data_IF_203900670795
#
_entry.id   IF_203900670795
#
_cell.length_a   1.000
_cell.length_b   1.000
_cell.length_c   1.000
_cell.angle_alpha   90.00
_cell.angle_beta   90.00
_cell.angle_gamma   90.00
#
_symmetry.space_group_name_H-M   'P 1'
#
loop_
_entity.id
_entity.type
_entity.pdbx_description
1 polymer ?
#
# COMPACT_ATOMS: atom_id res chain seq x y z
N UNK A 1 -3.19 6.12 2.29
CA UNK A 1 -4.30 5.78 2.30
C UNK A 1 -4.64 5.96 3.80
N UNK A 2 -6.32 5.68 4.01
CA UNK A 2 -6.65 5.85 5.58
C UNK A 2 -7.73 4.55 5.41
N UNK A 3 -8.67 4.02 4.66
CA UNK A 3 -9.08 2.61 4.79
C UNK A 3 -8.93 1.71 3.66
N UNK A 4 -9.41 0.34 4.20
CA UNK A 4 -9.48 -0.21 3.33
C UNK A 4 -10.07 -0.15 1.52
N UNK A 5 -10.78 0.49 1.85
CA UNK A 5 -11.47 0.53 0.48
C UNK A 5 -10.91 1.24 -0.54
N UNK A 6 -9.88 2.75 0.48
CA UNK A 6 -8.74 3.37 -0.41
C UNK A 6 -7.25 2.12 -0.72
N UNK A 7 -7.34 1.48 -0.01
CA UNK A 7 -6.09 0.09 -0.62
C UNK A 7 -6.59 -0.66 -1.20
N UNK A 8 -8.12 -0.77 -1.59
CA UNK A 8 -8.31 -1.96 -2.88
C UNK A 8 -8.49 -1.46 -3.84
N UNK A 9 -9.02 0.55 -3.88
CA UNK A 9 -9.10 0.57 -5.43
C UNK A 9 -7.39 1.29 -5.80
N UNK A 10 -6.63 1.77 -4.78
CA UNK A 10 -5.20 1.95 -5.00
C UNK A 10 -4.70 0.91 -5.81
N UNK A 11 -4.76 -0.57 -5.35
CA UNK A 11 -4.08 -1.99 -5.92
C UNK A 11 -4.71 -2.40 -6.74
N UNK A 12 -6.24 -1.84 -7.79
CA UNK A 12 -6.83 -2.10 -8.67
C UNK A 12 -6.52 -0.77 -9.47
N UNK A 13 -6.13 -0.01 -9.27
CA UNK A 13 -4.66 1.19 -10.07
C UNK A 13 -3.61 0.93 -9.92
N UNK A 14 -3.08 0.48 -9.44
CA UNK A 14 -1.38 -0.46 -9.56
C UNK A 14 -1.31 -1.32 -10.83
N UNK A 15 -2.46 -2.32 -10.58
CA UNK A 15 -2.55 -3.39 -11.31
C UNK A 15 -2.51 -2.96 -12.90
N UNK A 16 -3.90 -2.02 -13.28
CA UNK A 16 -3.98 -1.55 -14.30
C UNK A 16 -2.64 -0.79 -14.64
N UNK A 17 -1.99 0.16 -14.02
CA UNK A 17 -0.64 0.98 -14.63
C UNK A 17 0.28 0.01 -14.78
N UNK A 18 0.56 -1.19 -14.10
CA UNK A 18 1.41 -2.20 -14.62
C UNK A 18 1.39 -2.38 -15.60
N UNK A 19 0.17 -3.04 -15.93
CA UNK A 19 -0.04 -3.60 -17.50
C UNK A 19 0.21 -2.39 -18.48
N UNK A 20 0.06 -1.34 -18.19
CA UNK A 20 0.10 -0.63 -19.20
C UNK A 20 1.93 -0.16 -19.70
N UNK A 21 2.37 -0.27 -18.32
CA UNK A 21 4.27 -0.03 -18.43
C UNK A 21 4.33 1.32 -18.74
N UNK A 22 3.81 2.30 -18.04
CA UNK A 22 4.33 3.83 -18.49
C UNK A 22 5.74 4.04 -18.11
N UNK A 23 6.87 5.01 -19.10
CA UNK A 23 8.06 5.42 -18.94
C UNK A 23 7.90 5.87 -17.08
N UNK A 24 8.82 5.90 -16.37
CA UNK A 24 8.98 5.90 -14.89
C UNK A 24 8.59 7.45 -14.57
N UNK A 25 9.23 8.89 -15.51
CA UNK A 25 9.09 9.82 -15.30
C UNK A 25 7.69 10.50 -16.33
N UNK A 26 6.90 9.78 -16.83
CA UNK A 26 5.70 9.96 -17.27
C UNK A 26 4.48 10.41 -16.44
N UNK A 27 3.54 11.07 -16.25
CA UNK A 27 2.47 10.84 -15.11
C UNK A 27 1.70 9.85 -14.73
N UNK A 28 1.75 8.47 -15.12
CA UNK A 28 1.15 7.38 -15.28
C UNK A 28 2.18 6.94 -14.52
N UNK A 29 3.56 6.96 -14.84
CA UNK A 29 4.67 6.39 -13.81
C UNK A 29 5.02 7.05 -12.45
N UNK A 30 5.04 8.39 -12.78
CA UNK A 30 4.89 9.21 -11.04
C UNK A 30 4.08 8.53 -10.49
N UNK A 31 2.51 8.24 -10.96
CA UNK A 31 1.09 7.79 -10.18
C UNK A 31 1.58 6.62 -9.73
N UNK A 32 2.00 5.64 -10.13
CA UNK A 32 2.66 4.23 -9.92
C UNK A 32 3.47 4.15 -8.62
N UNK A 33 4.39 5.25 -8.75
CA UNK A 33 5.70 5.34 -7.39
C UNK A 33 5.08 5.73 -6.73
N UNK A 34 3.60 6.74 -6.52
CA UNK A 34 3.49 7.48 -6.02
C UNK A 34 2.20 6.49 -4.88
N UNK A 35 1.31 5.53 -5.49
CA UNK A 35 0.53 4.47 -5.23
C UNK A 35 1.27 3.22 -4.66
N UNK A 36 2.16 2.73 -4.72
CA UNK A 36 3.14 1.90 -4.50
C UNK A 36 3.58 2.33 -3.07
N UNK A 37 4.32 3.47 -2.91
CA UNK A 37 4.45 4.37 -1.59
C UNK A 37 3.65 4.61 -0.99
N UNK A 38 2.32 4.49 -1.14
CA UNK A 38 1.36 4.84 0.33
C UNK A 38 0.53 3.41 0.18
N UNK A 39 0.52 2.32 -0.45
CA UNK A 39 0.40 0.82 -0.28
C UNK A 39 1.48 0.44 0.72
N UNK A 40 2.84 0.49 0.47
CA UNK A 40 3.84 -0.40 1.71
C UNK A 40 3.65 0.62 2.94
N UNK A 41 3.04 1.92 3.30
CA UNK A 41 2.71 2.78 4.54
C UNK A 41 1.88 2.04 4.62
N UNK A 42 0.63 2.00 4.20
CA UNK A 42 -0.49 1.08 4.81
C UNK A 42 -0.39 -0.34 5.68
N UNK A 43 -0.01 -0.94 4.54
CA UNK A 43 0.76 -2.38 4.84
C UNK A 43 1.78 -2.07 6.32
N UNK A 44 2.57 -0.79 6.22
CA UNK A 44 3.71 -1.13 7.51
C UNK A 44 2.63 -0.90 8.51
N UNK A 45 1.55 0.10 8.47
CA UNK A 45 1.08 0.22 9.66
C UNK A 45 -0.01 -0.91 10.18
N UNK A 46 -0.56 -1.54 9.53
CA UNK A 46 -1.55 -2.98 9.56
C UNK A 46 -0.39 -3.96 10.51
N UNK A 47 0.99 -4.05 9.70
CA UNK A 47 1.59 -5.07 10.51
C UNK A 47 2.61 -4.63 12.03
N UNK A 48 2.21 -3.42 11.87
CA UNK A 48 2.30 -2.95 13.11
C UNK A 48 1.15 -3.58 14.21
N UNK A 49 0.16 -3.14 13.64
CA UNK A 49 -0.61 -3.84 14.77
C UNK A 49 -1.20 -5.32 14.93
N UNK A 50 -0.82 -6.04 13.79
CA UNK A 50 -0.61 -7.53 14.15
C UNK A 50 0.73 -7.89 15.24
N UNK A 51 2.02 -6.65 15.09
CA UNK A 51 2.71 -7.31 16.03
C UNK A 51 2.89 -6.73 17.66
N UNK A 52 1.89 -5.72 17.58
CA UNK A 52 1.54 -5.27 18.60
C UNK A 52 0.68 -5.91 19.55
N UNK A 53 -0.51 -6.87 18.92
CA UNK A 53 -1.05 -7.57 19.63
C UNK A 53 -0.79 -8.50 19.82
N UNK A 54 0.54 -9.18 19.30
CA UNK A 54 1.09 -10.58 19.86
C UNK A 54 1.79 -10.01 20.96
N UNK A 55 2.68 -8.95 21.68
CA UNK A 55 2.89 -8.92 22.40
C UNK A 55 2.24 -8.80 23.46
N UNK A 56 1.48 -7.94 23.88
CA UNK A 56 0.08 -7.78 24.09
C UNK A 56 -0.41 -9.30 25.56
N UNK A 57 -0.53 -10.01 24.40
CA UNK A 57 -0.76 -11.87 24.76
C UNK A 57 0.22 -12.41 25.67
N UNK A 58 1.56 -12.45 25.06
CA UNK A 58 2.91 -12.88 25.19
C UNK A 58 2.98 -12.96 27.33
N UNK A 59 2.89 -11.78 27.36
CA UNK A 59 3.19 -10.89 29.24
C UNK A 59 1.83 -11.41 30.23
N UNK A 60 0.92 -11.88 29.82
CA UNK A 60 -0.32 -12.03 30.47
C UNK A 60 -1.11 -13.53 31.18
#
# INVERSE_FOLDING_TARGET
MKTEADYEEALREIEDLVVLDPMPDSKDGNKLESLSILVEAYEADYSMWITKDWKGKADG
#
